data_IF_347782534648
#
_entry.id   IF_347782534648
#
_cell.length_a   1.000
_cell.length_b   1.000
_cell.length_c   1.000
_cell.angle_alpha   90.00
_cell.angle_beta   90.00
_cell.angle_gamma   90.00
#
_symmetry.space_group_name_H-M   'P 1'
#
loop_
_entity.id
_entity.type
_entity.pdbx_description
1 polymer ?
#
# COMPACT_ATOMS: atom_id res chain seq x y z
N UNK A 1 -8.51 -8.23 9.12
CA UNK A 1 -8.24 -9.35 7.72
C UNK A 1 -8.35 -10.85 8.34
N UNK A 2 -9.00 -11.63 8.30
CA UNK A 2 -9.21 -12.98 8.30
C UNK A 2 -8.99 -13.74 7.45
N UNK A 3 -8.39 -14.93 8.17
CA UNK A 3 -7.91 -16.08 6.94
C UNK A 3 -8.66 -17.46 7.48
N UNK A 4 -8.87 -18.30 6.45
CA UNK A 4 -9.29 -19.36 6.31
C UNK A 4 -8.32 -20.53 6.60
N UNK A 5 -8.24 -21.84 7.08
CA UNK A 5 -7.28 -23.13 6.93
C UNK A 5 -8.02 -23.88 6.80
N UNK A 6 -7.30 -24.96 6.28
CA UNK A 6 -7.59 -26.26 5.86
C UNK A 6 -7.93 -26.70 6.86
N UNK A 7 -9.25 -27.26 6.57
CA UNK A 7 -9.73 -28.63 8.41
C UNK A 7 -9.69 -30.17 7.63
N UNK A 8 -8.97 -30.49 6.73
CA UNK A 8 -8.83 -31.68 5.93
C UNK A 8 -10.01 -32.33 4.93
N UNK A 9 -10.43 -33.36 5.85
CA UNK A 9 -11.61 -33.89 5.44
C UNK A 9 -12.70 -33.46 5.41
N UNK A 10 -12.77 -32.38 6.05
CA UNK A 10 -14.01 -31.42 6.38
C UNK A 10 -14.29 -29.90 5.89
N UNK A 11 -13.45 -29.63 4.52
CA UNK A 11 -13.50 -28.86 4.08
C UNK A 11 -14.17 -28.76 2.83
N UNK A 12 -14.95 -29.75 2.67
CA UNK A 12 -15.31 -30.05 0.87
C UNK A 12 -16.74 -28.95 0.87
N UNK A 13 -17.88 -28.88 1.90
CA UNK A 13 -19.58 -28.28 2.16
C UNK A 13 -18.89 -26.75 2.20
N UNK A 14 -17.67 -26.60 2.47
CA UNK A 14 -17.34 -25.18 3.04
C UNK A 14 -16.08 -24.61 1.46
N UNK A 15 -16.31 -25.22 0.05
CA UNK A 15 -15.65 -25.05 -0.77
C UNK A 15 -16.78 -23.73 -1.26
N UNK A 16 -16.46 -22.97 -2.14
CA UNK A 16 -17.17 -21.81 -2.57
C UNK A 16 -18.21 -22.39 -3.55
N UNK A 17 -17.97 -23.52 -4.21
CA UNK A 17 -18.27 -24.51 -5.21
C UNK A 17 -20.02 -25.12 -4.96
N UNK A 18 -19.78 -25.53 -3.33
CA UNK A 18 -20.98 -25.80 -2.74
C UNK A 18 -21.41 -25.06 -1.93
N UNK A 19 -21.25 -24.21 -1.35
CA UNK A 19 -21.52 -22.85 -0.86
C UNK A 19 -22.80 -22.13 -1.89
N UNK A 20 -23.08 -22.55 -3.13
CA UNK A 20 -23.66 -21.45 -4.14
C UNK A 20 -22.89 -20.07 -4.14
N UNK A 21 -21.60 -20.01 -4.01
CA UNK A 21 -21.18 -18.65 -4.27
C UNK A 21 -20.36 -18.50 -5.88
N UNK A 22 -21.41 -17.72 -6.84
CA UNK A 22 -21.09 -17.61 -7.97
C UNK A 22 -20.01 -16.46 -8.42
N UNK A 23 -19.47 -16.20 -7.61
CA UNK A 23 -18.38 -14.96 -8.18
C UNK A 23 -17.12 -15.69 -8.30
N UNK A 24 -15.88 -14.88 -8.38
CA UNK A 24 -14.63 -14.60 -8.05
C UNK A 24 -14.06 -15.09 -6.91
N UNK A 25 -13.88 -15.68 -6.25
CA UNK A 25 -13.36 -16.60 -5.26
C UNK A 25 -12.25 -16.22 -4.25
N UNK A 26 -11.90 -16.06 -3.46
CA UNK A 26 -9.98 -16.04 -2.71
C UNK A 26 -9.77 -17.60 -2.54
N UNK A 27 -8.77 -18.07 -3.29
CA UNK A 27 -8.21 -19.58 -3.55
C UNK A 27 -8.11 -19.32 -1.75
N UNK A 28 -8.39 -20.41 -0.68
CA UNK A 28 -8.03 -20.95 0.43
C UNK A 28 -6.90 -21.28 0.51
N UNK A 29 -6.38 -21.27 1.91
CA UNK A 29 -4.96 -21.00 1.97
C UNK A 29 -4.30 -22.84 1.86
N UNK A 30 -3.37 -23.18 1.53
CA UNK A 30 -2.71 -24.59 2.25
C UNK A 30 -2.57 -24.33 3.74
N UNK A 31 -2.57 -26.05 4.16
CA UNK A 31 -2.28 -26.48 5.91
C UNK A 31 -1.10 -25.23 6.12
N UNK A 32 -1.52 -24.06 7.71
CA UNK A 32 -0.49 -23.75 8.11
C UNK A 32 1.01 -24.33 8.38
N UNK A 33 1.96 -23.86 8.22
CA UNK A 33 3.12 -24.73 8.24
C UNK A 33 3.48 -24.15 9.70
N UNK A 34 3.98 -25.40 10.33
CA UNK A 34 4.44 -25.38 12.00
C UNK A 34 5.39 -24.28 11.90
N UNK A 35 5.53 -23.33 13.20
CA UNK A 35 6.21 -22.46 13.26
C UNK A 35 7.31 -22.62 14.49
N UNK A 36 8.36 -22.64 13.26
CA UNK A 36 9.80 -23.09 14.77
C UNK A 36 10.36 -21.86 15.65
N UNK A 37 9.19 -20.74 15.27
CA UNK A 37 10.09 -19.44 16.14
C UNK A 37 9.01 -18.92 16.90
N UNK A 38 9.74 -18.17 18.12
CA UNK A 38 8.73 -17.85 19.29
C UNK A 38 8.70 -16.46 18.69
N UNK A 39 7.22 -16.44 19.45
CA UNK A 39 6.53 -14.62 19.08
C UNK A 39 7.29 -13.97 19.72
N UNK A 40 7.16 -12.77 18.98
CA UNK A 40 8.17 -11.32 19.77
C UNK A 40 6.17 -10.39 20.18
N UNK A 41 6.54 -9.37 20.49
CA UNK A 41 5.22 -8.45 20.89
C UNK A 41 5.83 -7.30 20.15
N UNK A 42 4.74 -7.25 18.48
CA UNK A 42 5.11 -6.28 17.50
C UNK A 42 4.17 -4.55 17.54
N UNK A 43 3.55 -4.45 19.00
CA UNK A 43 2.60 -3.10 18.77
C UNK A 43 3.07 -3.01 20.67
N UNK A 44 2.48 -1.66 21.12
CA UNK A 44 2.18 -1.27 21.85
C UNK A 44 0.82 -1.57 22.74
N UNK A 45 0.49 -1.36 24.10
CA UNK A 45 -0.77 -1.45 24.36
C UNK A 45 -2.09 -0.44 23.88
N UNK A 46 -1.45 -0.07 23.65
CA UNK A 46 -2.98 0.91 22.49
C UNK A 46 -3.26 0.51 21.41
N UNK A 47 -1.95 -0.58 21.01
CA UNK A 47 -2.91 -1.35 19.13
C UNK A 47 -1.97 -0.26 18.15
N UNK A 48 -0.79 0.29 18.47
CA UNK A 48 0.11 0.95 17.72
C UNK A 48 1.23 -0.19 17.16
N UNK A 49 1.76 0.23 16.06
CA UNK A 49 2.98 -0.77 15.68
C UNK A 49 4.33 -0.56 16.70
N UNK A 50 5.03 -1.14 16.92
CA UNK A 50 6.27 -0.52 17.24
C UNK A 50 7.26 0.30 16.29
N UNK A 51 8.18 1.02 16.47
CA UNK A 51 8.83 1.72 15.65
C UNK A 51 9.72 0.84 15.21
N UNK A 52 9.71 0.98 13.76
CA UNK A 52 10.56 -0.06 12.55
C UNK A 52 9.92 -1.19 12.33
N UNK A 53 8.71 -1.39 12.53
CA UNK A 53 8.11 -2.91 12.18
C UNK A 53 7.41 -2.75 11.15
N UNK A 54 7.56 -3.41 9.82
CA UNK A 54 7.10 -3.27 8.78
C UNK A 54 5.53 -3.32 8.25
N UNK A 55 5.44 -2.23 7.82
CA UNK A 55 4.01 -2.05 7.63
C UNK A 55 3.60 -2.12 6.18
N UNK A 56 2.87 -3.54 5.89
CA UNK A 56 2.24 -3.58 4.39
C UNK A 56 0.67 -3.93 4.32
N UNK A 57 0.10 -3.36 3.84
CA UNK A 57 0.57 -2.85 2.24
C UNK A 57 1.13 -1.32 2.35
N UNK A 58 1.39 -0.84 3.49
CA UNK A 58 1.97 0.58 3.51
C UNK A 58 1.95 1.14 5.04
N UNK A 59 2.28 2.05 5.46
CA UNK A 59 2.12 2.86 6.54
C UNK A 59 0.58 3.34 7.03
N UNK A 60 -0.24 2.94 6.02
CA UNK A 60 -1.78 3.22 6.50
C UNK A 60 -2.25 2.03 6.46
N UNK A 61 -3.68 1.56 6.60
CA UNK A 61 -4.35 0.51 6.84
C UNK A 61 -5.27 0.57 5.75
N UNK A 62 -5.46 1.23 4.66
CA UNK A 62 -5.40 1.74 3.40
C UNK A 62 -4.87 1.87 2.36
N UNK A 63 -3.65 1.17 2.68
CA UNK A 63 -2.48 0.88 1.23
C UNK A 63 -2.15 2.51 0.87
N UNK A 64 -2.10 2.69 -0.35
CA UNK A 64 -1.54 4.08 -0.92
C UNK A 64 -2.69 5.06 -0.89
N UNK A 65 -4.07 5.33 0.07
CA UNK A 65 -4.64 6.35 -0.42
C UNK A 65 -4.51 7.52 0.30
N UNK A 66 -4.76 8.35 -1.30
CA UNK A 66 -4.55 9.79 -1.01
C UNK A 66 -5.75 10.45 -0.88
N UNK A 67 -5.93 11.41 -0.07
CA UNK A 67 -7.44 11.82 0.19
C UNK A 67 -7.74 12.65 -0.61
N UNK A 68 -8.79 13.40 -1.12
CA UNK A 68 -9.45 13.93 -1.99
C UNK A 68 -8.93 15.69 -2.22
N UNK A 69 -8.28 15.87 -0.69
CA UNK A 69 -8.21 16.96 -0.22
C UNK A 69 -6.71 17.61 -0.51
N UNK A 70 -5.92 16.41 -0.53
CA UNK A 70 -4.27 15.45 -0.40
C UNK A 70 -3.60 16.03 -2.08
N UNK A 71 -4.73 15.76 -3.04
CA UNK A 71 -4.56 15.36 -4.41
C UNK A 71 -4.21 16.81 -4.90
N UNK A 72 -2.87 17.04 -6.32
CA UNK A 72 -3.10 18.28 -6.52
C UNK A 72 -4.65 18.64 -7.79
N UNK A 73 -4.86 20.10 -7.49
CA UNK A 73 -6.14 20.48 -8.18
C UNK A 73 -6.10 19.46 -9.63
N UNK A 74 -5.10 19.39 -10.36
CA UNK A 74 -5.06 19.00 -11.29
C UNK A 74 -4.49 17.65 -11.53
N UNK A 75 -5.40 16.88 -12.19
CA UNK A 75 -4.99 14.98 -12.25
C UNK A 75 -4.40 14.70 -13.95
N UNK A 76 -2.97 14.61 -14.40
CA UNK A 76 -3.08 14.17 -15.84
C UNK A 76 -3.89 13.05 -16.21
N UNK A 77 -4.20 13.25 -17.31
CA UNK A 77 -5.57 11.85 -17.85
C UNK A 77 -4.20 11.04 -18.23
N UNK A 78 -5.07 9.52 -19.09
CA UNK A 78 -3.92 8.80 -19.13
C UNK A 78 -2.97 8.67 -20.45
N UNK A 79 -3.38 9.45 -21.66
CA UNK A 79 -2.73 10.03 -22.65
C UNK A 79 -1.88 11.19 -22.86
N UNK A 80 -1.44 12.13 -21.66
CA UNK A 80 -0.69 12.92 -21.73
C UNK A 80 0.69 12.69 -22.21
N UNK A 81 0.94 11.64 -22.34
CA UNK A 81 2.69 11.48 -22.84
C UNK A 81 2.55 11.10 -24.69
N UNK A 82 1.60 11.02 -25.28
CA UNK A 82 1.27 10.90 -26.35
C UNK A 82 2.07 11.64 -27.50
N UNK A 83 3.14 11.57 -28.16
CA UNK A 83 4.01 12.22 -28.66
C UNK A 83 3.91 12.73 -30.28
N UNK A 84 2.97 11.91 -31.09
CA UNK A 84 2.26 11.91 -32.27
C UNK A 84 1.38 12.95 -32.88
N UNK A 85 0.75 13.63 -31.51
CA UNK A 85 -0.36 14.70 -31.87
C UNK A 85 0.47 16.01 -31.51
N UNK A 86 1.90 16.31 -30.96
CA UNK A 86 2.29 17.63 -30.37
C UNK A 86 3.20 17.88 -30.80
N UNK A 87 3.83 18.70 -30.67
CA UNK A 87 5.25 19.68 -30.63
C UNK A 87 6.06 18.86 -30.10
N UNK A 88 7.27 19.25 -29.78
CA UNK A 88 8.48 18.64 -28.43
C UNK A 88 8.22 19.29 -27.65
N UNK A 89 8.28 20.95 -27.52
CA UNK A 89 8.16 21.63 -26.66
C UNK A 89 6.66 21.51 -25.89
N UNK A 90 5.74 20.69 -26.10
CA UNK A 90 4.74 21.08 -25.70
C UNK A 90 4.63 19.46 -25.02
N UNK A 91 5.57 18.29 -25.27
CA UNK A 91 5.60 16.95 -24.42
C UNK A 91 6.42 17.12 -23.60
N UNK A 92 8.09 18.32 -23.61
CA UNK A 92 8.49 18.46 -22.49
C UNK A 92 7.69 19.18 -21.30
N UNK A 93 6.72 19.80 -21.66
CA UNK A 93 6.28 21.02 -20.68
C UNK A 93 4.80 19.39 -19.79
N UNK A 94 4.47 18.57 -20.79
CA UNK A 94 3.95 17.85 -19.73
C UNK A 94 4.42 16.46 -18.81
N UNK A 95 5.92 16.19 -19.82
CA UNK A 95 6.60 15.60 -18.98
C UNK A 95 6.51 16.51 -17.59
N UNK A 96 7.12 17.28 -17.81
CA UNK A 96 7.41 18.31 -16.25
C UNK A 96 6.37 18.31 -15.53
N UNK A 97 4.99 18.50 -15.94
CA UNK A 97 3.72 18.37 -14.87
C UNK A 97 3.41 17.19 -14.27
N UNK A 98 3.80 16.47 -14.84
CA UNK A 98 3.67 14.65 -14.58
C UNK A 98 4.83 14.45 -13.39
N UNK A 99 6.07 14.32 -13.85
CA UNK A 99 7.01 14.56 -12.78
C UNK A 99 6.19 15.74 -11.31
N UNK A 100 5.94 16.71 -11.52
CA UNK A 100 5.65 17.71 -10.27
C UNK A 100 4.29 16.77 -9.58
N UNK A 101 3.02 16.29 -10.57
CA UNK A 101 1.93 15.55 -9.72
C UNK A 101 2.41 14.33 -9.17
N UNK A 102 3.66 13.82 -9.77
CA UNK A 102 3.87 12.14 -9.00
C UNK A 102 4.69 12.76 -7.61
N UNK A 103 5.56 13.63 -7.33
CA UNK A 103 6.00 13.51 -6.36
C UNK A 103 5.61 14.73 -5.52
N UNK A 104 4.38 15.36 -5.52
CA UNK A 104 3.26 15.25 -4.85
C UNK A 104 2.04 14.77 -4.32
N UNK A 105 2.09 13.66 -4.74
CA UNK A 105 1.04 12.55 -4.51
C UNK A 105 1.97 11.57 -3.63
N UNK A 106 3.14 11.19 -4.31
CA UNK A 106 4.27 10.58 -3.25
C UNK A 106 4.56 11.37 -1.92
N UNK A 107 4.77 12.73 -2.06
CA UNK A 107 4.98 13.54 -0.36
C UNK A 107 3.79 13.52 0.18
N UNK A 108 2.50 13.61 -0.07
CA UNK A 108 1.01 13.60 0.27
C UNK A 108 0.56 11.72 0.80
N UNK A 109 0.96 11.38 0.33
CA UNK A 109 1.29 9.60 0.64
C UNK A 109 2.30 9.12 2.06
N UNK A 110 3.54 9.84 2.30
CA UNK A 110 4.20 9.78 2.81
C UNK A 110 4.33 10.89 4.15
N UNK A 111 3.30 11.95 4.16
CA UNK A 111 3.42 12.69 5.20
C UNK A 111 2.00 12.64 6.25
N UNK A 112 0.92 11.46 5.68
CA UNK A 112 0.43 10.72 6.49
C UNK A 112 0.44 10.24 8.01
N UNK A 113 1.66 9.81 8.34
CA UNK A 113 2.01 9.20 9.54
C UNK A 113 3.10 9.94 10.75
N UNK A 114 2.83 10.20 11.69
CA UNK A 114 3.54 10.92 12.72
C UNK A 114 4.88 10.30 12.59
N UNK A 115 4.85 8.83 12.42
CA UNK A 115 6.26 8.03 12.18
C UNK A 115 6.73 8.16 11.17
N UNK A 116 6.59 8.71 9.99
CA UNK A 116 7.29 9.00 8.79
C UNK A 116 7.98 10.55 8.78
N UNK A 117 6.69 11.54 9.40
CA UNK A 117 7.90 12.61 9.89
C UNK A 117 9.10 12.61 10.54
N UNK A 118 8.71 11.77 11.85
CA UNK A 118 10.45 11.32 12.58
C UNK A 118 11.13 10.34 12.04
N UNK A 119 10.57 9.37 11.20
CA UNK A 119 11.80 8.43 10.54
C UNK A 119 12.61 9.53 9.45
N UNK A 120 11.47 10.78 8.78
CA UNK A 120 12.34 11.58 7.86
C UNK A 120 13.34 12.31 8.89
N UNK A 121 13.00 12.64 9.76
CA UNK A 121 13.37 13.69 10.62
C UNK A 121 14.65 12.72 11.23
N UNK A 122 14.87 11.83 11.79
CA UNK A 122 15.77 10.99 12.58
C UNK A 122 17.00 10.68 11.23
N UNK A 123 16.23 10.14 10.09
CA UNK A 123 17.00 10.01 8.27
C UNK A 123 18.07 11.16 8.41
N UNK A 124 17.65 12.67 8.52
CA UNK A 124 17.86 13.71 7.99
C UNK A 124 19.36 14.25 9.00
N UNK A 125 18.80 13.55 10.80
CA UNK A 125 19.94 13.84 11.55
C UNK A 125 21.31 13.01 11.46
N UNK A 126 21.12 12.04 11.10
CA UNK A 126 22.04 10.53 10.65
C UNK A 126 22.90 11.29 9.92
N UNK A 127 22.56 12.20 8.63
CA UNK A 127 23.67 12.56 7.72
C UNK A 127 24.26 13.79 8.41
N UNK A 128 24.30 14.68 9.16
CA UNK A 128 25.08 15.48 9.68
C UNK A 128 26.05 15.39 10.80
N UNK A 129 26.33 13.89 11.32
CA UNK A 129 27.07 13.93 11.92
C UNK A 129 28.49 12.94 11.37
#
# INVERSE_FOLDING_TARGET
MSKNYSAGQYEQPFIPEHMQLYGPTKPFGEHPKAKKRTTHIVANDRGHLLPGQKTVPGDCPWGNYVGTWDLPCHLLGPAVDNPTSRSEAGIQYLRKQKELITTTISTAAANKSKSVKDRIFDSMGKKMA
#
